data_IF_808231566497
#
_entry.id   IF_808231566497
#
_cell.length_a   1.000
_cell.length_b   1.000
_cell.length_c   1.000
_cell.angle_alpha   90.00
_cell.angle_beta   90.00
_cell.angle_gamma   90.00
#
_symmetry.space_group_name_H-M   'P 1'
#
loop_
_entity.id
_entity.type
_entity.pdbx_description
1 polymer ?
#
# COMPACT_ATOMS: atom_id res chain seq x y z
N UNK A 1 8.38 -12.84 -0.12
CA UNK A 1 9.05 -13.11 0.88
C UNK A 1 10.04 -14.04 0.90
N UNK A 2 10.53 -14.99 -0.19
CA UNK A 2 11.47 -16.18 -0.70
C UNK A 2 11.85 -16.10 -1.83
N UNK A 3 11.86 -14.41 -2.48
CA UNK A 3 12.31 -14.67 -4.08
C UNK A 3 12.59 -15.48 -5.01
N UNK A 4 11.33 -16.49 -4.73
CA UNK A 4 10.94 -17.52 -5.85
C UNK A 4 10.18 -16.54 -7.28
N UNK A 5 9.84 -15.40 -7.16
CA UNK A 5 8.90 -15.05 -8.05
C UNK A 5 7.39 -14.90 -7.67
N UNK A 6 7.11 -16.26 -7.55
CA UNK A 6 5.67 -16.78 -6.75
C UNK A 6 5.23 -15.91 -5.45
N UNK A 7 3.56 -16.05 -5.20
CA UNK A 7 3.80 -15.14 -4.16
C UNK A 7 3.24 -16.21 -2.67
N UNK A 8 3.77 -15.71 -2.15
CA UNK A 8 3.78 -16.97 -0.45
C UNK A 8 2.57 -16.47 -0.04
N UNK A 9 1.83 -17.42 0.60
CA UNK A 9 0.93 -17.24 1.88
C UNK A 9 1.03 -15.89 2.90
N UNK A 10 0.92 -15.48 3.24
CA UNK A 10 1.22 -14.76 4.72
C UNK A 10 -0.49 -13.96 5.38
N UNK A 11 -0.15 -13.90 6.75
CA UNK A 11 -1.19 -13.61 7.58
C UNK A 11 -0.21 -12.85 8.54
N UNK A 12 -1.05 -12.05 9.10
CA UNK A 12 -0.61 -10.74 9.96
C UNK A 12 -1.56 -11.56 10.93
N UNK A 13 -1.38 -11.19 12.44
CA UNK A 13 -2.05 -11.48 13.95
C UNK A 13 -1.62 -10.06 14.31
N UNK A 14 -2.86 -9.71 14.69
CA UNK A 14 -2.96 -8.21 15.27
C UNK A 14 -2.66 -8.31 16.71
N UNK A 15 -2.99 -8.87 17.28
CA UNK A 15 -3.21 -9.21 18.81
C UNK A 15 -1.74 -9.71 19.35
N UNK A 16 -0.72 -9.68 18.36
CA UNK A 16 0.48 -10.22 18.79
C UNK A 16 1.65 -9.59 17.99
N UNK A 17 1.25 -8.82 17.09
CA UNK A 17 2.20 -8.41 15.60
C UNK A 17 2.95 -9.23 15.42
N UNK A 18 2.44 -10.76 14.85
CA UNK A 18 3.00 -11.85 14.22
C UNK A 18 2.80 -11.55 12.97
N UNK A 19 3.66 -11.99 12.10
CA UNK A 19 4.06 -12.06 10.74
C UNK A 19 3.65 -13.77 10.07
N UNK A 20 3.04 -14.79 10.14
CA UNK A 20 3.39 -15.88 9.68
C UNK A 20 3.41 -15.68 8.05
N UNK A 21 4.38 -16.65 7.74
CA UNK A 21 4.22 -16.83 5.87
C UNK A 21 4.72 -18.44 5.63
N UNK A 22 4.41 -18.64 4.71
CA UNK A 22 4.43 -19.96 3.91
C UNK A 22 4.98 -19.79 2.73
N UNK A 23 6.32 -20.19 2.52
CA UNK A 23 7.17 -19.99 1.22
C UNK A 23 6.20 -20.90 0.38
N UNK A 24 5.88 -20.12 -1.34
CA UNK A 24 5.59 -20.84 -2.31
C UNK A 24 6.70 -22.30 -2.81
N UNK A 25 8.07 -21.65 -2.78
CA UNK A 25 9.15 -22.80 -3.39
C UNK A 25 9.26 -23.71 -2.93
N UNK A 26 9.27 -24.13 -0.98
CA UNK A 26 9.42 -25.41 -0.57
C UNK A 26 8.44 -25.59 0.87
N UNK A 27 7.39 -24.73 0.96
CA UNK A 27 6.35 -24.94 2.05
C UNK A 27 6.89 -24.23 3.36
N UNK A 28 8.38 -24.43 3.06
CA UNK A 28 8.77 -23.67 4.60
C UNK A 28 8.34 -22.61 5.53
N UNK A 29 7.89 -22.54 6.78
CA UNK A 29 7.46 -21.72 7.62
C UNK A 29 8.03 -20.67 8.40
N UNK A 30 7.88 -19.72 8.15
CA UNK A 30 8.57 -18.38 8.89
C UNK A 30 7.15 -17.49 10.21
N UNK A 31 7.81 -17.27 11.36
CA UNK A 31 6.95 -16.32 11.95
C UNK A 31 7.96 -15.25 12.81
N UNK A 32 7.37 -14.35 11.99
CA UNK A 32 8.31 -13.22 12.20
C UNK A 32 7.57 -11.96 13.42
N UNK A 33 7.70 -11.70 14.53
CA UNK A 33 7.35 -10.53 14.87
C UNK A 33 7.64 -9.16 14.49
N UNK A 34 6.90 -8.30 13.68
CA UNK A 34 6.99 -6.97 13.77
C UNK A 34 5.56 -6.22 13.27
N UNK A 35 5.53 -5.26 13.92
CA UNK A 35 3.99 -4.59 13.97
C UNK A 35 4.00 -4.62 16.08
N UNK A 36 2.68 -4.09 15.74
CA UNK A 36 1.90 -3.89 17.47
C UNK A 36 0.50 -3.47 16.79
N UNK A 37 -0.66 -4.01 17.94
CA UNK A 37 -1.63 -3.81 17.88
C UNK A 37 -2.15 -2.61 17.93
N UNK A 38 -3.19 -2.45 16.32
CA UNK A 38 -3.84 -0.90 16.03
C UNK A 38 -2.92 -0.91 14.78
N UNK A 39 -1.45 -1.03 14.30
CA UNK A 39 -0.96 -1.11 13.11
C UNK A 39 -1.57 -1.99 11.77
N UNK A 40 -1.70 -0.99 10.65
CA UNK A 40 -2.44 -1.31 9.08
C UNK A 40 -1.16 -2.26 8.60
N UNK A 41 -1.68 -3.33 7.83
CA UNK A 41 -0.22 -3.69 7.13
C UNK A 41 -0.09 -3.65 5.77
N UNK A 42 0.84 -3.27 5.53
CA UNK A 42 1.58 -1.96 4.20
C UNK A 42 2.47 -3.15 3.16
N UNK A 43 2.28 -4.60 3.10
CA UNK A 43 3.55 -4.89 2.72
C UNK A 43 3.59 -4.51 0.96
N UNK A 44 5.22 -4.52 0.98
CA UNK A 44 5.47 -4.03 -0.62
C UNK A 44 7.04 -3.94 -0.61
N UNK A 45 7.88 -4.09 -1.62
CA UNK A 45 9.28 -3.96 -2.19
C UNK A 45 9.68 -2.34 -2.31
N UNK A 46 10.07 -2.20 -0.81
CA UNK A 46 10.18 -0.80 -0.57
C UNK A 46 12.06 -0.55 -0.67
N UNK A 47 12.54 -1.18 -0.88
CA UNK A 47 14.33 -1.05 -1.29
C UNK A 47 14.46 -1.77 -2.53
N UNK A 48 13.80 -2.41 -3.61
CA UNK A 48 13.89 -2.70 -4.92
C UNK A 48 14.68 -3.93 -5.23
N UNK A 49 14.94 -4.85 -4.56
CA UNK A 49 15.28 -5.84 -4.88
C UNK A 49 14.30 -7.07 -4.79
N UNK A 50 12.98 -6.54 -5.90
CA UNK A 50 12.33 -7.57 -6.21
C UNK A 50 11.14 -8.63 -5.10
N UNK A 51 11.90 -8.35 -3.46
CA UNK A 51 11.11 -9.41 -2.83
C UNK A 51 9.98 -8.08 -1.67
N UNK A 52 8.90 -8.83 -1.79
CA UNK A 52 8.48 -7.90 -0.54
C UNK A 52 8.61 -7.80 0.89
N UNK A 53 8.63 -6.45 1.66
CA UNK A 53 9.16 -5.72 2.64
C UNK A 53 7.86 -6.49 3.91
N UNK A 54 7.83 -6.72 4.98
CA UNK A 54 7.09 -6.71 5.97
C UNK A 54 6.72 -5.26 6.22
N UNK A 55 5.69 -4.99 5.81
CA UNK A 55 5.26 -3.37 6.31
C UNK A 55 4.14 -3.24 7.41
N UNK A 56 4.14 -2.47 8.22
CA UNK A 56 3.21 -1.61 8.61
C UNK A 56 3.10 -0.17 9.07
N UNK A 57 1.76 0.67 8.60
CA UNK A 57 1.47 1.88 9.01
C UNK A 57 0.65 1.63 10.87
N UNK A 58 1.31 2.80 11.24
CA UNK A 58 0.59 3.16 12.45
C UNK A 58 -0.49 4.47 12.55
N UNK A 59 -0.95 4.08 12.70
CA UNK A 59 -2.44 5.11 12.89
C UNK A 59 -2.30 6.25 13.87
N UNK A 60 -1.92 5.38 14.82
CA UNK A 60 -1.59 6.78 16.50
C UNK A 60 -0.34 7.61 16.08
N UNK A 61 0.52 7.62 15.73
CA UNK A 61 1.96 8.21 15.19
C UNK A 61 1.80 8.57 14.43
N UNK A 62 1.08 8.43 12.83
CA UNK A 62 1.40 8.93 11.15
C UNK A 62 2.69 7.71 11.01
N UNK A 63 2.97 6.55 11.47
CA UNK A 63 4.52 6.46 10.85
C UNK A 63 4.41 4.77 10.19
N UNK A 64 5.49 5.00 9.42
CA UNK A 64 5.42 3.97 8.55
C UNK A 64 6.74 2.86 9.51
N UNK A 65 6.66 1.56 9.07
CA UNK A 65 7.71 0.43 9.79
C UNK A 65 8.21 -0.52 8.89
N UNK A 66 9.27 -0.56 8.27
CA UNK A 66 9.36 -1.20 7.33
C UNK A 66 10.56 -2.49 7.34
N UNK A 67 10.18 -3.27 7.24
CA UNK A 67 11.53 -4.85 7.86
C UNK A 67 11.19 -5.36 6.30
N UNK A 68 13.03 -4.82 6.06
CA UNK A 68 13.41 -5.26 4.79
C UNK A 68 13.85 -6.56 4.45
N UNK A 69 13.73 -7.02 3.29
CA UNK A 69 13.69 -8.43 2.85
C UNK A 69 15.52 -8.78 2.89
N UNK A 70 15.82 -7.95 2.43
CA UNK A 70 17.63 -7.92 2.35
C UNK A 70 18.08 -7.40 3.81
N UNK A 71 17.32 -7.14 4.46
CA UNK A 71 17.85 -7.01 5.86
C UNK A 71 18.10 -5.09 6.51
N UNK A 72 17.75 -4.68 8.03
CA UNK A 72 17.57 -3.40 8.44
C UNK A 72 16.29 -2.71 7.85
N UNK A 73 15.87 -1.77 8.27
CA UNK A 73 14.62 -1.21 8.94
C UNK A 73 14.55 -0.13 8.30
N UNK A 74 13.30 0.58 7.60
CA UNK A 74 13.22 2.03 7.56
C UNK A 74 11.71 2.40 8.58
N UNK A 75 12.17 3.43 9.00
CA UNK A 75 11.06 4.41 9.66
C UNK A 75 10.90 5.98 9.22
N UNK A 76 9.37 5.63 8.79
CA UNK A 76 9.02 7.32 8.45
C UNK A 76 8.69 7.62 9.10
N UNK A 77 7.85 8.59 9.12
CA UNK A 77 6.57 9.79 10.01
C UNK A 77 6.01 9.85 8.16
N UNK A 78 5.14 9.52 8.21
CA UNK A 78 4.51 10.18 6.76
C UNK A 78 2.81 9.44 7.45
N UNK A 79 2.13 10.64 7.65
CA UNK A 79 0.41 10.48 7.78
C UNK A 79 0.03 11.18 8.70
N UNK A 80 -1.46 10.74 9.49
CA UNK A 80 -1.77 11.17 10.80
C UNK A 80 -3.08 9.95 10.50
N UNK A 81 -3.76 10.30 12.15
CA UNK A 81 -4.87 9.22 12.71
C UNK A 81 -5.68 9.64 11.47
N UNK A 82 -6.67 8.45 10.98
CA UNK A 82 -7.95 8.55 10.25
C UNK A 82 -7.23 8.15 8.73
N UNK A 83 -5.71 8.67 8.50
CA UNK A 83 -5.27 8.36 6.92
C UNK A 83 -5.82 6.39 7.03
N UNK A 84 -5.63 6.55 5.64
CA UNK A 84 -5.91 4.79 5.33
C UNK A 84 -4.28 4.89 4.52
N UNK A 85 -3.73 3.80 4.63
CA UNK A 85 -2.21 3.72 3.34
C UNK A 85 -2.72 2.93 2.30
N UNK A 86 -1.95 3.37 1.34
CA UNK A 86 -2.30 3.15 -0.08
C UNK A 86 -1.30 3.07 -0.50
N UNK A 87 0.09 2.45 -0.62
CA UNK A 87 1.29 2.29 -0.74
C UNK A 87 1.37 1.53 -1.86
N UNK A 88 2.00 1.75 -3.27
CA UNK A 88 2.58 1.46 -4.29
C UNK A 88 3.24 2.13 -5.21
N UNK A 89 4.43 1.87 -6.79
CA UNK A 89 4.94 2.56 -6.93
C UNK A 89 4.47 3.26 -7.70
N UNK A 90 4.08 4.46 -7.76
CA UNK A 90 3.51 6.14 -8.07
C UNK A 90 4.74 6.59 -9.34
N UNK A 91 6.20 5.99 -8.89
CA UNK A 91 6.64 6.76 -9.93
C UNK A 91 7.46 6.24 -10.34
N UNK A 92 7.07 4.67 -11.02
CA UNK A 92 7.57 3.95 -11.75
C UNK A 92 9.40 3.56 -11.35
N UNK A 93 9.89 3.76 -10.40
CA UNK A 93 10.98 3.29 -10.16
C UNK A 93 11.01 1.60 -9.68
N UNK A 94 10.18 0.95 -9.31
CA UNK A 94 10.15 0.03 -9.20
C UNK A 94 10.18 -0.88 -7.56
N UNK A 95 9.55 0.08 -6.62
CA UNK A 95 10.25 0.18 -5.12
C UNK A 95 8.61 0.99 -4.57
N UNK A 96 8.07 0.36 -4.18
CA UNK A 96 6.94 0.59 -3.34
C UNK A 96 7.17 1.82 -2.57
N UNK A 97 6.09 3.24 -3.08
CA UNK A 97 6.34 4.47 -2.22
C UNK A 97 5.56 4.09 -0.81
N UNK A 98 5.59 5.25 -0.08
CA UNK A 98 4.83 5.62 1.23
C UNK A 98 4.00 6.44 0.50
N UNK A 99 2.36 5.85 0.81
CA UNK A 99 0.91 6.72 0.29
C UNK A 99 0.27 6.88 1.32
N UNK A 100 -0.64 7.91 1.27
CA UNK A 100 -2.13 7.49 2.53
C UNK A 100 -3.15 8.80 1.78
N UNK A 101 -4.16 7.76 1.98
CA UNK A 101 -5.43 8.73 1.36
C UNK A 101 -6.05 9.30 2.79
N UNK A 102 -6.30 10.76 2.64
CA UNK A 102 -7.01 10.95 3.43
C UNK A 102 -8.40 11.65 3.56
N UNK A 103 -9.47 10.59 4.35
CA UNK A 103 -11.08 10.74 4.05
C UNK A 103 -11.31 12.37 4.05
N UNK A 104 -10.68 12.67 5.35
CA UNK A 104 -11.58 14.03 5.97
C UNK A 104 -11.39 15.37 4.61
N UNK A 105 -10.35 15.54 3.79
CA UNK A 105 -10.66 16.19 2.61
C UNK A 105 -9.90 15.73 1.84
N UNK A 106 -10.04 14.29 1.04
CA UNK A 106 -9.95 13.80 -0.05
C UNK A 106 -8.78 13.56 -0.88
N UNK A 107 -7.68 14.14 0.31
CA UNK A 107 -6.58 13.96 -1.02
C UNK A 107 -5.59 12.77 -0.57
N UNK A 108 -4.83 12.51 -1.37
CA UNK A 108 -3.80 11.40 -1.78
C UNK A 108 -2.23 12.27 -1.64
N UNK A 109 -1.71 11.45 -0.40
CA UNK A 109 -0.50 12.49 0.03
C UNK A 109 0.62 10.96 -0.40
N UNK A 110 1.81 11.07 -1.20
CA UNK A 110 2.50 10.36 -2.03
C UNK A 110 4.01 10.61 -1.92
N UNK A 111 4.68 9.92 -1.20
CA UNK A 111 6.00 9.57 -0.90
C UNK A 111 6.69 8.86 -1.95
N UNK A 112 6.80 9.38 -3.26
CA UNK A 112 7.83 8.84 -4.39
C UNK A 112 9.37 8.84 -4.00
N UNK A 113 9.72 7.38 -3.77
CA UNK A 113 11.09 6.70 -3.63
C UNK A 113 12.71 7.68 -4.50
N UNK A 114 12.03 8.04 -5.82
CA UNK A 114 12.05 9.16 -6.38
C UNK A 114 12.27 10.05 -6.71
N UNK A 115 10.59 10.42 -6.73
CA UNK A 115 9.95 11.55 -7.04
C UNK A 115 9.93 12.88 -6.52
N UNK A 116 9.95 12.56 -4.51
CA UNK A 116 9.72 12.97 -3.73
C UNK A 116 8.06 13.18 -2.96
N UNK A 117 7.82 14.31 -2.24
CA UNK A 117 6.44 14.48 -1.93
C UNK A 117 5.36 14.88 -3.59
N UNK A 118 4.11 14.36 -3.47
CA UNK A 118 3.20 14.37 -4.43
C UNK A 118 1.84 14.74 -3.66
N UNK A 119 0.77 15.93 -3.99
CA UNK A 119 -0.13 15.60 -3.37
C UNK A 119 -1.25 15.61 -4.78
N UNK A 120 -2.19 14.70 -4.13
CA UNK A 120 -3.45 15.34 -5.38
C UNK A 120 -5.09 14.76 -4.62
N UNK A 121 -6.01 15.94 -5.07
CA UNK A 121 -6.85 15.66 -4.43
C UNK A 121 -7.94 14.32 -5.81
N UNK A 122 -8.57 13.63 -4.90
CA UNK A 122 -9.26 12.58 -5.94
C UNK A 122 -10.42 11.89 -4.93
N UNK A 123 -11.24 12.04 -5.08
CA UNK A 123 -12.46 10.97 -3.95
C UNK A 123 -13.07 12.23 -2.95
N UNK A 124 -13.74 11.33 -2.23
CA UNK A 124 -15.25 12.07 -1.06
C UNK A 124 -14.28 11.18 -0.04
N UNK A 125 -14.72 11.91 0.95
CA UNK A 125 -14.63 11.18 2.50
C UNK A 125 -15.45 9.71 2.96
N UNK A 126 -16.34 9.60 1.92
CA UNK A 126 -16.90 7.80 1.91
C UNK A 126 -16.54 6.88 0.86
N UNK A 127 -15.28 7.39 -0.02
CA UNK A 127 -14.97 6.65 -1.05
C UNK A 127 -13.95 5.48 -0.07
N UNK A 128 -13.80 4.64 -0.73
CA UNK A 128 -12.71 3.50 -0.50
C UNK A 128 -11.69 3.98 -1.85
N UNK A 129 -10.18 4.75 -1.34
CA UNK A 129 -9.23 4.15 -1.96
C UNK A 129 -8.81 3.02 -2.68
N UNK A 130 -8.10 3.03 -3.52
CA UNK A 130 -7.34 1.64 -4.02
C UNK A 130 -6.89 1.74 -5.53
N UNK A 131 -5.50 1.36 -4.97
CA UNK A 131 -4.39 1.20 -6.07
C UNK A 131 -4.39 0.23 -6.81
N UNK A 132 -3.46 0.70 -7.77
CA UNK A 132 -3.43 -0.40 -8.83
C UNK A 132 -2.75 0.00 -10.37
N UNK A 133 -2.45 -0.57 -11.13
CA UNK A 133 -1.63 0.17 -12.76
C UNK A 133 -3.40 -0.34 -13.50
N UNK A 134 -3.81 0.87 -13.76
CA UNK A 134 -5.60 0.09 -14.50
C UNK A 134 -5.44 0.54 -15.85
N UNK A 135 -4.04 1.16 -16.40
CA UNK A 135 -3.79 1.57 -17.64
C UNK A 135 -2.61 0.58 -18.27
N UNK A 136 -1.79 -0.09 -17.74
CA UNK A 136 -0.72 -0.59 -17.67
C UNK A 136 0.52 -0.17 -18.22
N UNK A 137 1.10 0.98 -17.58
CA UNK A 137 2.08 1.73 -17.96
C UNK A 137 3.10 1.62 -17.19
N UNK A 138 2.76 0.68 -15.85
CA UNK A 138 4.05 0.18 -15.08
C UNK A 138 3.80 0.91 -13.55
N UNK A 139 2.68 2.08 -13.47
CA UNK A 139 3.09 3.02 -12.87
C UNK A 139 1.52 2.99 -11.44
N UNK A 140 1.51 3.13 -10.36
CA UNK A 140 0.19 2.56 -9.94
C UNK A 140 -0.53 3.95 -10.12
N UNK A 141 -1.86 4.11 -10.73
CA UNK A 141 -2.61 5.25 -10.41
C UNK A 141 -3.42 4.88 -9.24
N UNK A 142 -4.01 5.99 -8.89
CA UNK A 142 -4.93 6.61 -7.77
C UNK A 142 -6.45 7.06 -8.32
N UNK A 143 -7.45 5.53 -7.36
CA UNK A 143 -8.75 5.41 -7.55
C UNK A 143 -9.26 5.18 -6.49
N UNK A 144 -10.49 5.16 -6.40
CA UNK A 144 -11.77 5.43 -5.49
C UNK A 144 -12.77 4.55 -6.30
N UNK A 145 -13.24 3.52 -5.20
CA UNK A 145 -14.69 3.01 -4.98
C UNK A 145 -15.93 3.61 -4.03
N UNK A 146 -16.91 4.43 -5.08
CA UNK A 146 -18.00 5.04 -4.16
C UNK A 146 -19.21 4.02 -3.94
N UNK A 147 -19.05 3.90 -3.02
CA UNK A 147 -20.01 2.25 -2.29
C UNK A 147 -21.70 2.91 -2.20
N UNK A 148 -21.59 3.92 -2.56
CA UNK A 148 -22.55 4.92 -2.59
C UNK A 148 -23.81 4.71 -3.96
N UNK A 149 -23.23 4.83 -4.98
CA UNK A 149 -23.14 5.12 -6.48
C UNK A 149 -22.83 3.22 -6.91
N UNK A 150 -21.81 2.19 -6.59
CA UNK A 150 -21.04 1.13 -7.07
C UNK A 150 -20.04 1.65 -8.80
N UNK A 151 -19.58 3.20 -7.88
CA UNK A 151 -18.96 3.79 -9.12
C UNK A 151 -17.39 3.07 -8.95
N UNK A 152 -16.90 3.18 -9.82
CA UNK A 152 -15.48 3.32 -9.90
C UNK A 152 -14.97 4.92 -10.27
N UNK A 153 -14.14 5.18 -9.61
CA UNK A 153 -13.62 6.70 -10.70
C UNK A 153 -11.98 6.06 -10.43
N UNK A 154 -11.26 6.33 -11.97
CA UNK A 154 -10.02 6.10 -11.83
C UNK A 154 -9.49 7.23 -12.34
N UNK A 155 -8.28 7.66 -11.56
CA UNK A 155 -7.22 8.62 -12.61
C UNK A 155 -5.62 7.80 -12.41
N UNK A 156 -5.76 7.61 -13.75
CA UNK A 156 -4.47 6.90 -14.46
C UNK A 156 -3.22 7.97 -14.76
N UNK A 157 -2.36 7.24 -14.45
CA UNK A 157 -1.30 8.21 -14.90
C UNK A 157 -0.76 8.41 -16.50
N UNK A 158 -1.22 7.89 -16.88
CA UNK A 158 -0.96 8.38 -18.63
C UNK A 158 -2.35 8.09 -19.05
N UNK A 159 -3.34 7.08 -18.91
CA UNK A 159 -4.33 7.18 -19.84
C UNK A 159 -5.58 8.11 -19.36
N UNK A 160 -5.44 8.70 -17.93
CA UNK A 160 -6.30 10.05 -17.82
C UNK A 160 -7.07 9.75 -16.74
N UNK A 161 -8.39 10.34 -16.65
CA UNK A 161 -9.12 10.02 -15.63
C UNK A 161 -10.67 9.09 -16.76
N UNK A 162 -10.91 8.59 -16.20
CA UNK A 162 -12.07 7.42 -16.43
C UNK A 162 -13.32 6.57 -15.61
N UNK A 163 -13.75 6.36 -15.83
CA UNK A 163 -15.17 5.59 -14.21
C UNK A 163 -15.84 4.78 -15.21
N UNK A 164 -15.98 3.65 -14.02
CA UNK A 164 -16.42 2.08 -14.27
C UNK A 164 -17.49 1.95 -13.37
N UNK A 165 -18.82 1.39 -13.38
CA UNK A 165 -19.69 1.45 -12.93
C UNK A 165 -19.69 -0.60 -12.67
N UNK A 166 -18.97 -1.00 -11.67
CA UNK A 166 -19.24 -1.95 -11.10
C UNK A 166 -19.24 -2.27 -9.74
N UNK A 167 -20.78 -2.90 -9.44
CA UNK A 167 -20.67 -3.17 -8.22
C UNK A 167 -22.55 -2.67 -7.58
N UNK A 168 -22.72 -3.01 -6.86
CA UNK A 168 -24.46 -2.46 -6.50
C UNK A 168 -24.09 -1.32 -4.88
N UNK A 169 -25.05 -0.48 -5.12
CA UNK A 169 -25.11 0.73 -4.22
C UNK A 169 -25.94 0.12 -2.88
#
# INVERSE_FOLDING_TARGET
>A
FDSDTASDTAVWRPSSGVWYSLNSSDGGFQAIQFGSSGDQITPGDYDGDGISDRAVFRPSTGAWYVLKSGGGTLIMGFGQNGDIPVQADYDGDLKTDVAVYRPSNGLWYIWGSTSGLMVRQFGLSTDRPVTGDFDADGVADIAVYRPSTGVWYIQASTAGFRTAQFGLA
#
